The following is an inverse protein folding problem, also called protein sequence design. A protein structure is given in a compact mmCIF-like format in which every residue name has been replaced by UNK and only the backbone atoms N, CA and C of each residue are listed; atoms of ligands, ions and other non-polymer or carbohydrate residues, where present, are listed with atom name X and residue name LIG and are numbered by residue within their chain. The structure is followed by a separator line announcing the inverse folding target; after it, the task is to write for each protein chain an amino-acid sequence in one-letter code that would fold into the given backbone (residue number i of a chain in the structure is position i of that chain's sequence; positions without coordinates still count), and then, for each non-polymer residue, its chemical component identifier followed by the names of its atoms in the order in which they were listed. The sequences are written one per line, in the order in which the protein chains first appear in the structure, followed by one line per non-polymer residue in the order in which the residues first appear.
data_IF_968343819441
#
_entry.id   IF_968343819441
#
_cell.length_a   1.000
_cell.length_b   1.000
_cell.length_c   1.000
_cell.angle_alpha   90.00
_cell.angle_beta   90.00
_cell.angle_gamma   90.00
#
_symmetry.space_group_name_H-M   'P 1'
#
loop_
_entity.id
_entity.type
_entity.pdbx_description
1 polymer ?
#
# COMPACT_ATOMS: atom_id res chain seq x y z
N UNK A 1 -13.59 21.20 -8.77
CA UNK A 1 -13.38 22.41 -7.61
C UNK A 1 -12.20 21.84 -6.78
N UNK A 2 -11.10 23.19 -7.15
CA UNK A 2 -9.86 23.12 -6.86
C UNK A 2 -9.78 23.66 -4.69
N UNK A 3 -9.80 22.63 -4.51
CA UNK A 3 -9.85 22.61 -2.62
C UNK A 3 -8.51 22.92 -2.51
N UNK A 4 -7.43 23.74 -2.51
CA UNK A 4 -5.90 23.84 -2.43
C UNK A 4 -6.28 24.74 -1.30
N UNK A 5 -5.93 24.30 -0.25
CA UNK A 5 -5.93 25.39 1.03
C UNK A 5 -4.48 26.68 0.78
N UNK A 6 -5.22 28.02 0.87
CA UNK A 6 -3.77 28.80 1.13
C UNK A 6 -2.69 28.88 2.07
N UNK A 7 -2.21 29.10 0.88
CA UNK A 7 -0.42 28.86 2.20
C UNK A 7 -0.33 30.22 3.31
N UNK A 8 -0.54 29.59 4.67
CA UNK A 8 -0.72 30.67 5.50
C UNK A 8 -1.38 29.99 6.87
N UNK A 9 -1.78 29.05 6.79
CA UNK A 9 -2.48 28.27 7.95
C UNK A 9 -1.90 26.76 7.70
N UNK A 10 -0.76 26.71 8.87
CA UNK A 10 -0.65 25.40 9.34
C UNK A 10 -1.26 24.38 9.55
N UNK A 11 -1.65 23.96 8.57
CA UNK A 11 -2.96 22.67 9.13
C UNK A 11 -2.51 21.38 9.24
N UNK A 12 -2.83 21.10 10.37
CA UNK A 12 -1.85 19.81 11.49
C UNK A 12 -2.79 18.22 10.70
N UNK A 13 -3.42 18.41 9.94
CA UNK A 13 -4.43 17.70 8.83
C UNK A 13 -5.38 17.74 8.14
N UNK A 14 -5.43 17.28 7.01
CA UNK A 14 -6.09 18.24 5.61
C UNK A 14 -6.76 16.69 5.07
N UNK A 15 -8.33 17.06 4.87
CA UNK A 15 -9.28 15.67 4.60
C UNK A 15 -9.94 16.19 3.29
N UNK A 16 -9.99 15.05 2.47
CA UNK A 16 -10.83 15.63 1.28
C UNK A 16 -11.47 14.47 0.87
N UNK A 17 -12.79 14.76 -0.13
CA UNK A 17 -14.00 13.42 -0.04
C UNK A 17 -14.57 13.90 -1.12
N UNK A 18 -14.64 13.20 -2.42
CA UNK A 18 -15.39 13.45 -3.80
C UNK A 18 -15.76 11.97 -4.36
N UNK A 19 -16.43 12.25 -5.38
CA UNK A 19 -17.02 11.17 -5.92
C UNK A 19 -15.77 10.31 -7.25
N UNK A 20 -14.71 11.67 -7.81
CA UNK A 20 -13.42 11.35 -8.40
C UNK A 20 -12.73 12.24 -8.09
N UNK A 21 -11.18 11.95 -8.03
CA UNK A 21 -9.90 12.61 -7.32
C UNK A 21 -8.94 12.08 -7.91
N UNK A 22 -8.30 13.44 -8.49
CA UNK A 22 -7.08 13.37 -9.27
C UNK A 22 -5.86 14.24 -9.01
N UNK A 23 -5.81 14.07 -7.64
CA UNK A 23 -5.15 15.30 -6.77
C UNK A 23 -3.83 15.23 -7.67
N UNK A 24 -3.34 16.91 -7.53
CA UNK A 24 -1.82 17.01 -7.90
C UNK A 24 -1.54 17.77 -6.76
N UNK A 25 -0.25 16.94 -5.35
CA UNK A 25 -0.76 18.04 -4.52
C UNK A 25 1.26 17.87 -4.07
N UNK A 26 1.37 19.04 -4.61
CA UNK A 26 2.47 20.30 -4.50
C UNK A 26 3.22 20.35 -3.03
N UNK A 27 2.40 20.74 -2.10
CA UNK A 27 3.09 21.33 -0.64
C UNK A 27 2.77 20.11 0.66
N UNK A 28 3.81 20.91 1.33
CA UNK A 28 4.27 19.22 2.89
C UNK A 28 3.36 20.02 3.57
N UNK A 29 2.28 18.65 3.66
CA UNK A 29 1.49 18.60 4.95
C UNK A 29 1.69 17.54 6.05
N UNK A 30 1.57 18.02 7.59
CA UNK A 30 1.79 16.39 7.89
C UNK A 30 1.00 15.00 7.78
N UNK A 31 -0.40 15.51 7.48
CA UNK A 31 -0.95 14.25 7.41
C UNK A 31 -2.34 14.43 6.29
N UNK A 32 -2.48 13.66 5.82
CA UNK A 32 -3.50 13.49 4.18
C UNK A 32 -4.39 12.21 4.55
N UNK A 33 -5.78 12.67 4.17
CA UNK A 33 -6.53 11.71 3.88
C UNK A 33 -7.35 11.96 2.84
N UNK A 34 -7.27 11.00 1.98
CA UNK A 34 -8.40 11.35 0.55
C UNK A 34 -9.12 10.29 0.63
N UNK A 35 -10.52 10.77 0.25
CA UNK A 35 -11.55 9.48 -0.11
C UNK A 35 -12.35 9.37 -0.96
N UNK A 36 -12.60 8.54 -2.63
CA UNK A 36 -13.50 8.65 -3.30
C UNK A 36 -14.14 7.37 -3.66
N UNK A 37 -15.00 7.72 -4.68
CA UNK A 37 -15.30 6.50 -5.40
C UNK A 37 -14.09 6.14 -6.33
N UNK A 38 -13.68 7.06 -7.27
CA UNK A 38 -12.37 6.65 -8.11
C UNK A 38 -11.23 7.53 -7.66
N UNK A 39 -9.78 7.30 -7.18
CA UNK A 39 -8.81 7.84 -6.81
C UNK A 39 -7.62 7.70 -7.76
N UNK A 40 -6.80 8.80 -8.38
CA UNK A 40 -5.56 8.37 -8.84
C UNK A 40 -4.71 9.34 -8.63
N UNK A 41 -4.58 9.33 -7.65
CA UNK A 41 -3.76 10.45 -7.22
C UNK A 41 -2.41 10.14 -7.26
N UNK A 42 -1.44 11.37 -7.89
CA UNK A 42 0.19 11.51 -8.07
C UNK A 42 0.79 12.59 -7.08
N UNK A 43 1.48 12.01 -5.92
CA UNK A 43 1.63 12.20 -5.21
C UNK A 43 3.51 12.20 -5.15
N UNK A 44 4.17 13.62 -5.26
CA UNK A 44 5.25 13.60 -5.38
C UNK A 44 6.05 14.62 -4.15
N UNK A 45 5.41 14.32 -3.05
CA UNK A 45 5.69 15.43 -2.07
C UNK A 45 6.00 14.21 -0.67
N UNK A 46 7.35 14.66 0.66
CA UNK A 46 6.97 14.48 1.81
C UNK A 46 6.09 14.26 2.90
N UNK A 47 5.18 13.51 3.20
CA UNK A 47 4.30 13.94 4.08
C UNK A 47 4.33 12.76 5.25
N UNK A 48 4.75 13.00 6.46
CA UNK A 48 4.74 12.05 7.73
C UNK A 48 3.96 11.02 7.33
N UNK A 49 2.17 10.79 6.79
CA UNK A 49 1.28 9.93 6.73
C UNK A 49 0.25 10.69 5.80
N UNK A 50 0.31 9.32 4.90
CA UNK A 50 -1.29 9.36 3.95
C UNK A 50 -1.74 7.79 4.48
N UNK A 51 -3.20 8.61 4.04
CA UNK A 51 -4.78 7.50 4.18
C UNK A 51 -5.17 7.72 2.96
N UNK A 52 -5.48 6.56 2.06
CA UNK A 52 -6.37 6.99 0.62
C UNK A 52 -7.40 5.77 1.35
N UNK A 53 -8.33 5.84 0.71
CA UNK A 53 -9.80 5.30 0.69
C UNK A 53 -10.63 5.56 -0.76
N UNK A 54 -10.51 3.80 -1.05
CA UNK A 54 -11.80 4.52 -2.88
C UNK A 54 -12.25 2.92 -2.93
N UNK A 55 -13.20 3.37 -3.93
CA UNK A 55 -14.10 1.68 -4.69
C UNK A 55 -12.80 1.18 -5.35
N UNK A 56 -12.31 2.16 -6.43
CA UNK A 56 -11.38 2.03 -7.33
C UNK A 56 -9.66 2.81 -6.36
N UNK A 57 -8.82 2.43 -6.63
CA UNK A 57 -7.49 3.07 -6.41
C UNK A 57 -6.46 2.42 -6.87
N UNK A 58 -5.88 3.80 -7.66
CA UNK A 58 -4.34 3.71 -8.53
C UNK A 58 -3.68 4.76 -8.38
N UNK A 59 -2.66 4.64 -7.11
CA UNK A 59 -2.24 5.65 -6.80
C UNK A 59 -0.66 5.13 -7.41
N UNK A 60 0.19 6.51 -7.97
CA UNK A 60 1.87 6.30 -7.96
C UNK A 60 2.39 7.16 -6.92
N UNK A 61 3.00 6.64 -6.36
CA UNK A 61 3.85 7.10 -5.39
C UNK A 61 5.05 6.96 -5.12
N UNK A 62 5.93 8.47 -5.31
CA UNK A 62 7.21 8.08 -6.30
C UNK A 62 7.90 8.64 -4.88
N UNK A 63 7.31 8.79 -3.64
CA UNK A 63 8.40 9.66 -2.56
C UNK A 63 8.78 8.83 -1.11
N UNK A 64 9.95 9.03 -0.33
CA UNK A 64 9.34 8.48 0.97
C UNK A 64 8.27 8.97 1.82
N UNK A 65 7.61 8.09 2.59
CA UNK A 65 6.39 8.67 3.35
C UNK A 65 6.59 7.56 4.90
N UNK A 66 6.92 7.92 6.16
CA UNK A 66 6.76 6.88 7.14
C UNK A 66 5.95 6.19 7.42
N UNK A 67 4.75 6.91 6.90
CA UNK A 67 3.31 5.71 7.05
C UNK A 67 2.09 5.98 5.88
N UNK A 68 2.05 4.97 5.30
CA UNK A 68 1.14 4.75 4.36
C UNK A 68 -0.08 3.47 4.61
N UNK A 69 -1.33 4.38 4.61
CA UNK A 69 -2.19 3.44 4.40
C UNK A 69 -3.15 3.49 3.22
N UNK A 70 -3.64 2.32 2.33
CA UNK A 70 -4.50 2.43 1.43
C UNK A 70 -5.90 1.17 1.40
N UNK A 71 -6.98 1.90 1.22
CA UNK A 71 -7.88 1.19 1.76
C UNK A 71 -8.70 0.82 -0.06
N UNK A 72 -8.98 -0.53 -0.22
CA UNK A 72 -10.09 0.42 -1.48
C UNK A 72 -11.03 -1.27 -1.93
N UNK A 73 -11.82 -1.27 -2.88
CA UNK A 73 -12.38 -2.12 -3.60
C UNK A 73 -11.26 -2.93 -4.55
N UNK A 74 -11.25 -2.20 -5.15
CA UNK A 74 -10.08 -2.47 -6.51
C UNK A 74 -8.67 -1.37 -5.89
N UNK A 75 -7.45 -2.29 -5.71
CA UNK A 75 -6.34 -1.62 -5.44
C UNK A 75 -5.02 -1.92 -6.50
N UNK A 76 -4.71 -0.98 -6.98
CA UNK A 76 -3.86 -1.69 -7.91
C UNK A 76 -2.43 -0.11 -7.81
N UNK A 77 -1.72 -0.82 -6.35
CA UNK A 77 -0.87 0.41 -6.10
C UNK A 77 0.97 0.15 -6.70
N UNK A 78 1.60 1.35 -7.34
CA UNK A 78 3.18 1.09 -7.95
C UNK A 78 3.68 1.84 -7.61
N UNK A 79 4.70 1.26 -6.15
CA UNK A 79 5.42 2.12 -4.87
C UNK A 79 6.89 1.55 -5.35
N UNK A 80 7.53 3.18 -6.09
CA UNK A 80 8.85 2.75 -6.21
C UNK A 80 9.98 3.64 -5.52
N UNK A 81 9.17 3.65 -4.22
CA UNK A 81 10.47 4.39 -2.89
C UNK A 81 10.77 3.20 -1.71
N UNK A 82 11.07 3.58 -0.84
CA UNK A 82 11.54 2.98 0.52
C UNK A 82 10.17 3.52 1.51
N UNK A 83 9.28 2.78 2.36
CA UNK A 83 8.65 3.39 3.29
C UNK A 83 8.54 2.39 4.40
N UNK A 84 8.93 3.22 5.52
CA UNK A 84 8.97 2.63 6.75
C UNK A 84 7.85 1.32 7.09
N UNK A 85 6.65 2.02 6.97
CA UNK A 85 5.66 1.16 7.16
C UNK A 85 4.33 1.65 6.38
N UNK A 86 4.37 -0.03 5.08
CA UNK A 86 3.24 -0.05 4.60
C UNK A 86 1.81 -0.84 5.00
N UNK A 87 0.67 -0.71 4.45
CA UNK A 87 -0.70 -1.06 5.30
C UNK A 87 -1.59 -1.24 3.90
N UNK A 88 -1.79 -2.18 3.34
CA UNK A 88 -2.91 -1.87 2.08
C UNK A 88 -3.84 -3.50 2.37
N UNK A 89 -4.88 -3.16 2.40
CA UNK A 89 -6.28 -3.48 2.51
C UNK A 89 -7.59 -3.22 0.88
N UNK A 90 -7.92 -4.71 0.28
CA UNK A 90 -8.60 -4.33 -0.78
C UNK A 90 -9.67 -5.55 -0.77
N UNK A 91 -10.36 -5.53 -1.30
CA UNK A 91 -11.61 -7.14 -1.96
C UNK A 91 -9.96 -7.74 -2.73
N UNK A 92 -10.06 -6.74 -3.98
CA UNK A 92 -8.76 -7.29 -5.33
C UNK A 92 -7.10 -6.66 -4.80
N UNK A 93 -6.13 -7.09 -4.49
CA UNK A 93 -5.24 -6.40 -4.61
C UNK A 93 -4.05 -6.85 -5.24
N UNK A 94 -3.69 -5.74 -6.24
CA UNK A 94 -2.17 -6.62 -6.90
C UNK A 94 -1.03 -5.61 -6.85
N UNK A 95 -0.30 -5.70 -5.82
CA UNK A 95 0.49 -4.10 -5.57
C UNK A 95 1.78 -5.03 -6.19
N UNK A 96 2.65 -3.96 -7.46
CA UNK A 96 3.58 -4.26 -7.86
C UNK A 96 4.79 -3.45 -6.72
N UNK A 97 5.54 -3.54 -6.46
CA UNK A 97 6.34 -3.75 -4.91
C UNK A 97 7.97 -3.40 -5.47
N UNK A 98 8.69 -2.39 -5.36
CA UNK A 98 10.50 -2.88 -6.18
C UNK A 98 11.24 -2.67 -5.13
N UNK A 99 10.92 -2.33 -4.20
CA UNK A 99 11.84 -1.72 -3.12
C UNK A 99 12.20 -2.38 -1.64
N UNK A 100 12.90 -1.84 -0.83
CA UNK A 100 13.19 -2.65 0.63
C UNK A 100 12.23 -1.45 1.79
N UNK A 101 11.44 -2.09 2.03
CA UNK A 101 10.59 -1.92 3.15
C UNK A 101 10.62 -2.39 4.71
N UNK A 102 11.13 -1.81 5.46
CA UNK A 102 11.06 -2.57 6.97
C UNK A 102 9.80 -3.03 7.11
N UNK A 103 8.44 -3.10 7.05
CA UNK A 103 7.45 -3.22 7.19
C UNK A 103 6.27 -3.33 6.28
N UNK A 104 5.73 -4.08 6.02
CA UNK A 104 4.71 -4.73 5.16
C UNK A 104 3.53 -5.24 5.81
N UNK A 105 2.01 -4.99 5.38
CA UNK A 105 0.69 -5.70 5.71
C UNK A 105 0.07 -5.62 4.74
N UNK A 106 -0.21 -7.06 3.81
CA UNK A 106 -1.13 -6.74 2.62
C UNK A 106 -2.41 -7.86 3.40
N UNK A 107 -3.34 -6.94 3.07
CA UNK A 107 -4.60 -7.71 3.59
C UNK A 107 -5.93 -8.28 2.06
N UNK A 108 -6.13 -8.92 1.88
CA UNK A 108 -7.52 -8.72 0.77
C UNK A 108 -8.41 -10.17 0.43
N UNK A 109 -9.41 -9.92 0.28
CA UNK A 109 -10.17 -11.34 -0.55
C UNK A 109 -9.57 -12.14 -1.44
N UNK A 110 -9.45 -11.46 -3.26
CA UNK A 110 -7.80 -11.94 -3.68
C UNK A 110 -6.68 -11.27 -3.82
N UNK A 111 -5.72 -11.81 -3.42
CA UNK A 111 -4.27 -11.14 -3.16
C UNK A 111 -3.31 -11.55 -4.13
N UNK A 112 -2.82 -10.96 -4.73
CA UNK A 112 -1.89 -11.04 -5.96
C UNK A 112 -0.46 -10.53 -5.90
N UNK A 113 0.51 -10.21 -5.46
CA UNK A 113 1.78 -9.30 -5.28
C UNK A 113 2.73 -10.16 -6.23
N UNK A 114 3.71 -9.06 -6.39
CA UNK A 114 4.40 -9.55 -7.04
C UNK A 114 5.64 -8.20 -6.60
N UNK A 115 6.18 -9.17 -5.23
CA UNK A 115 7.78 -8.27 -4.70
C UNK A 115 8.63 -8.86 -4.93
N UNK A 116 9.53 -8.14 -5.31
CA UNK A 116 11.27 -8.22 -5.17
C UNK A 116 11.66 -7.56 -4.08
N UNK A 117 13.25 -8.11 -3.63
CA UNK A 117 14.13 -6.86 -2.75
C UNK A 117 13.50 -7.55 -1.40
N UNK A 118 14.46 -6.99 -0.79
CA UNK A 118 14.87 -7.27 0.84
C UNK A 118 13.52 -6.78 2.06
N UNK A 119 12.62 -7.38 2.26
CA UNK A 119 11.83 -6.90 3.47
C UNK A 119 12.00 -7.61 4.87
N UNK A 120 12.21 -7.14 6.24
CA UNK A 120 12.73 -7.49 6.99
C UNK A 120 11.28 -8.57 7.56
N UNK A 121 10.16 -7.98 7.57
CA UNK A 121 8.85 -8.21 7.83
C UNK A 121 7.58 -7.82 6.84
N UNK A 122 7.11 -9.13 6.61
CA UNK A 122 5.66 -9.47 5.45
C UNK A 122 4.87 -10.05 5.77
N UNK A 123 3.79 -9.30 5.98
CA UNK A 123 2.82 -10.40 6.32
C UNK A 123 1.47 -10.18 5.47
N UNK A 124 0.92 -11.08 4.36
CA UNK A 124 0.08 -11.39 3.75
C UNK A 124 -1.37 -12.08 4.68
N UNK A 125 -2.17 -11.53 4.20
CA UNK A 125 -3.96 -12.39 4.57
C UNK A 125 -4.59 -12.51 3.03
N UNK A 126 -5.27 -13.61 3.12
CA UNK A 126 -6.48 -13.36 2.01
C UNK A 126 -7.20 -14.48 1.95
N UNK A 127 -8.54 -14.41 0.77
CA UNK A 127 -8.94 -15.40 1.26
C UNK A 127 -8.74 -16.59 -0.12
N UNK A 128 -8.25 -15.82 -1.13
CA UNK A 128 -7.36 -16.55 -2.00
C UNK A 128 -5.71 -15.47 -2.19
N UNK A 129 -5.15 -15.81 -1.83
CA UNK A 129 -3.79 -16.07 -2.41
C UNK A 129 -2.43 -16.13 -3.08
N UNK A 130 -1.76 -15.69 -4.10
CA UNK A 130 -0.91 -16.16 -4.80
C UNK A 130 0.18 -15.54 -4.92
N UNK A 131 1.09 -15.66 -4.14
CA UNK A 131 2.23 -14.32 -4.36
C UNK A 131 3.34 -15.01 -4.54
N UNK A 132 4.01 -14.25 -5.71
CA UNK A 132 5.53 -14.16 -6.32
C UNK A 132 6.24 -13.83 -5.29
N UNK A 133 7.22 -13.98 -4.89
CA UNK A 133 8.40 -13.61 -3.54
C UNK A 133 9.70 -14.05 -4.33
N UNK A 134 10.30 -13.27 -4.88
CA UNK A 134 11.75 -13.35 -4.54
C UNK A 134 12.79 -12.72 -3.74
N UNK A 135 13.83 -13.01 -4.00
CA UNK A 135 14.85 -12.30 -2.18
C UNK A 135 14.58 -12.96 -1.10
N UNK A 136 15.33 -12.39 -0.36
CA UNK A 136 15.56 -12.48 1.51
C UNK A 136 14.75 -12.05 1.96
N UNK A 137 13.78 -12.97 2.79
CA UNK A 137 12.98 -12.36 3.62
C UNK A 137 12.88 -12.91 5.19
N UNK A 138 13.40 -12.30 6.11
CA UNK A 138 13.72 -12.67 7.55
C UNK A 138 12.49 -12.83 8.16
N UNK A 139 11.33 -12.80 8.12
CA UNK A 139 9.81 -12.93 8.88
C UNK A 139 9.12 -12.83 7.71
N UNK A 140 9.01 -14.15 7.07
CA UNK A 140 7.02 -14.00 6.27
C UNK A 140 5.91 -15.01 6.51
N UNK A 141 4.76 -14.29 7.20
CA UNK A 141 3.76 -14.53 7.70
C UNK A 141 2.67 -14.62 6.21
N UNK A 142 2.43 -15.67 5.80
CA UNK A 142 1.29 -15.76 5.07
C UNK A 142 0.32 -16.56 5.49
N UNK A 143 -1.22 -16.32 5.50
CA UNK A 143 -2.29 -17.01 5.70
C UNK A 143 -3.33 -16.43 4.41
N UNK A 144 -4.00 -18.15 4.19
CA UNK A 144 -5.22 -17.90 3.23
C UNK A 144 -5.94 -19.16 3.28
N UNK A 145 -6.95 -19.14 2.90
CA UNK A 145 -7.71 -20.17 2.30
C UNK A 145 -7.81 -20.84 1.54
N UNK A 146 -7.16 -20.37 0.37
CA UNK A 146 -6.76 -21.17 -1.24
C UNK A 146 -5.25 -19.97 -0.78
N UNK A 147 -4.18 -20.63 -0.81
CA UNK A 147 -2.35 -20.53 -1.23
C UNK A 147 -1.89 -21.45 -1.96
N UNK A 148 -1.64 -20.41 -3.00
CA UNK A 148 -0.21 -21.09 -4.28
C UNK A 148 0.70 -20.04 -4.26
N UNK A 149 1.59 -20.47 -3.62
CA UNK A 149 2.67 -19.25 -3.28
C UNK A 149 3.74 -19.92 -4.27
N UNK A 150 4.41 -18.62 -5.33
CA UNK A 150 6.16 -19.19 -5.60
C UNK A 150 6.98 -18.71 -4.55
N UNK A 151 7.70 -19.36 -4.46
CA UNK A 151 8.71 -19.16 -3.27
C UNK A 151 10.37 -19.27 -3.59
N UNK A 152 10.85 -18.47 -3.98
CA UNK A 152 12.36 -18.66 -4.77
C UNK A 152 13.30 -18.08 -3.42
N UNK A 153 13.69 -19.06 -2.47
CA UNK A 153 15.31 -18.56 -1.28
C UNK A 153 14.55 -19.31 -0.11
N UNK A 154 15.44 -18.33 0.78
CA UNK A 154 15.67 -18.62 2.31
C UNK A 154 14.94 -17.80 3.37
N UNK A 155 13.37 -18.91 4.25
CA UNK A 155 12.71 -17.63 4.55
C UNK A 155 13.37 -17.99 5.96
N UNK A 156 14.33 -17.25 7.18
CA UNK A 156 14.74 -17.58 8.21
C UNK A 156 13.66 -17.87 9.33
N UNK A 157 12.40 -17.21 8.84
CA UNK A 157 10.97 -17.56 9.84
C UNK A 157 9.85 -17.50 8.62
N UNK A 158 8.89 -18.43 8.66
CA UNK A 158 8.23 -18.83 7.61
C UNK A 158 7.28 -19.10 8.70
N UNK A 159 6.03 -18.50 8.29
CA UNK A 159 4.50 -19.15 9.10
C UNK A 159 3.54 -19.18 8.20
N UNK A 160 2.98 -20.47 8.12
CA UNK A 160 2.35 -20.48 6.69
C UNK A 160 0.85 -21.01 7.55
N UNK A 161 -0.01 -20.64 7.17
CA UNK A 161 -1.48 -20.69 7.88
C UNK A 161 -2.82 -21.19 6.09
N UNK A 162 -3.28 -22.08 6.07
CA UNK A 162 -3.75 -22.22 4.58
C UNK A 162 -5.19 -23.15 5.65
N UNK A 163 -6.21 -22.63 5.23
CA UNK A 163 -7.79 -23.40 5.51
C UNK A 163 -8.30 -24.18 4.55
N UNK A 164 -8.57 -25.23 3.86
CA UNK A 164 -9.20 -26.45 3.33
C UNK A 164 -10.68 -26.63 3.41
#
# INVERSE_FOLDING_TARGET
WDLIPEQGNYWPWVSLSACDLIPELDNHWPCLSLSAWDLIPELDNHWPCLSLSAFDLIPGLNNIWPWLSLSAWDLIPELDNPWPWLSLSAWDLIPELDNIWPWLSLSAWDLIPELDNHWPWLSLSAWDLIPELDNHWPWLSLSAWDLIPELNNIFPWLSLSAWH
#
